data_IF_859724772334
#
_entry.id   IF_859724772334
#
_cell.length_a   1.000
_cell.length_b   1.000
_cell.length_c   1.000
_cell.angle_alpha   90.00
_cell.angle_beta   90.00
_cell.angle_gamma   90.00
#
_symmetry.space_group_name_H-M   'P 1'
#
loop_
_entity.id
_entity.type
_entity.pdbx_description
1 polymer ?
#
# COMPACT_ATOMS: atom_id res chain seq x y z
N UNK A 1 15.50 -11.13 -18.75
CA UNK A 1 15.18 -11.59 -17.34
C UNK A 1 13.94 -11.08 -16.79
N UNK A 2 13.00 -11.13 -17.11
CA UNK A 2 12.07 -10.11 -16.49
C UNK A 2 12.13 -10.11 -14.97
N UNK A 3 12.97 -9.49 -14.33
CA UNK A 3 12.90 -9.32 -12.60
C UNK A 3 11.49 -9.14 -12.18
N UNK A 4 10.79 -10.18 -11.80
CA UNK A 4 9.38 -9.58 -10.76
C UNK A 4 9.77 -8.79 -10.04
N UNK A 5 8.79 -7.61 -10.14
CA UNK A 5 9.29 -6.58 -9.50
C UNK A 5 8.50 -7.28 -7.99
N UNK A 6 10.11 -6.90 -7.06
CA UNK A 6 9.73 -7.34 -5.33
C UNK A 6 8.83 -6.69 -4.87
N UNK A 7 7.84 -7.49 -3.89
CA UNK A 7 6.48 -6.84 -3.19
C UNK A 7 6.93 -5.53 -2.22
N UNK A 8 7.64 -5.17 -1.83
CA UNK A 8 8.02 -3.91 -1.22
C UNK A 8 8.30 -3.06 -2.61
N UNK A 9 9.37 -3.06 -3.37
CA UNK A 9 9.26 -2.15 -4.46
C UNK A 9 7.79 -2.00 -4.85
N UNK A 10 7.31 -3.14 -5.57
CA UNK A 10 5.61 -2.46 -5.73
C UNK A 10 5.00 -1.98 -4.86
N UNK A 11 4.89 -1.90 -3.57
CA UNK A 11 4.37 -1.23 -2.58
C UNK A 11 4.90 0.37 -2.58
N UNK A 12 6.06 0.22 -2.54
CA UNK A 12 6.78 1.65 -2.80
C UNK A 12 6.45 2.65 -3.74
N UNK A 13 5.93 2.24 -5.06
CA UNK A 13 6.00 2.73 -5.92
C UNK A 13 4.44 3.14 -5.95
N UNK A 14 3.56 2.35 -5.09
CA UNK A 14 2.42 2.81 -4.87
C UNK A 14 2.08 3.15 -3.65
N UNK A 15 2.61 3.74 -2.51
CA UNK A 15 2.34 4.77 -1.74
C UNK A 15 2.91 5.88 -1.99
N UNK A 16 4.21 6.26 -2.96
CA UNK A 16 4.33 6.71 -3.36
C UNK A 16 3.57 7.97 -4.38
N UNK A 17 2.30 6.89 -5.32
CA UNK A 17 1.38 7.50 -6.38
C UNK A 17 0.18 8.28 -5.47
N UNK A 18 -0.47 8.48 -6.38
CA UNK A 18 -2.26 8.87 -5.69
C UNK A 18 -2.77 8.23 -4.79
N UNK A 19 -3.42 8.97 -4.03
CA UNK A 19 -4.26 7.77 -3.18
C UNK A 19 -5.41 7.85 -3.60
N UNK A 20 -5.64 6.41 -4.61
CA UNK A 20 -6.42 5.81 -5.07
C UNK A 20 -7.22 4.26 -4.18
N UNK A 21 -8.44 4.10 -4.22
CA UNK A 21 -8.62 2.90 -4.19
C UNK A 21 -8.63 1.45 -4.38
N UNK A 22 -8.16 2.12 -5.90
CA UNK A 22 -7.32 0.75 -6.47
C UNK A 22 -5.86 0.41 -6.26
N UNK A 23 -4.77 1.35 -5.76
CA UNK A 23 -3.80 1.43 -5.10
C UNK A 23 -4.09 1.23 -3.93
N UNK A 24 -4.99 1.29 -3.08
CA UNK A 24 -5.55 0.90 -1.59
C UNK A 24 -5.40 -0.81 -1.67
N UNK A 25 -6.57 -1.31 -2.73
CA UNK A 25 -6.66 -2.69 -2.69
C UNK A 25 -5.32 -3.35 -3.30
N UNK A 26 -4.61 -2.71 -3.83
CA UNK A 26 -3.12 -3.80 -4.21
C UNK A 26 -2.27 -3.44 -2.98
N UNK A 27 -1.93 -2.51 -2.03
CA UNK A 27 -1.30 -3.06 -1.20
C UNK A 27 -1.77 -3.39 -0.10
N UNK A 28 -3.11 -3.75 -0.02
CA UNK A 28 -4.05 -4.59 0.98
C UNK A 28 -3.66 -6.38 -0.16
N UNK A 29 -3.20 -6.26 -0.81
CA UNK A 29 -3.05 -7.50 -1.26
C UNK A 29 -1.45 -8.16 -1.15
N UNK A 30 -0.95 -6.50 -1.74
CA UNK A 30 0.92 -7.22 -1.47
C UNK A 30 0.75 -7.35 -0.28
N UNK A 31 0.48 -6.53 1.35
CA UNK A 31 0.49 -6.99 2.46
C UNK A 31 0.32 -8.68 2.92
N UNK A 32 -1.34 -9.18 2.07
CA UNK A 32 -1.41 -10.25 2.35
C UNK A 32 -0.62 -11.07 1.66
N UNK A 33 0.46 -11.06 0.38
CA UNK A 33 0.91 -12.10 0.01
C UNK A 33 2.34 -12.31 0.83
N UNK A 34 2.91 -10.72 0.95
CA UNK A 34 4.08 -10.96 2.06
C UNK A 34 4.49 -11.37 3.12
N UNK A 35 5.62 -11.90 3.62
CA UNK A 35 5.80 -12.50 4.57
C UNK A 35 6.83 -12.20 5.72
N UNK A 36 7.01 -12.30 7.09
CA UNK A 36 8.05 -12.04 7.94
C UNK A 36 8.63 -10.98 7.87
N UNK A 37 9.49 -9.82 7.48
CA UNK A 37 10.09 -8.44 7.79
C UNK A 37 9.04 -7.60 6.41
N UNK A 38 9.08 -8.32 5.30
CA UNK A 38 8.36 -7.72 4.15
C UNK A 38 7.12 -7.28 4.42
N UNK A 39 6.29 -7.77 5.74
CA UNK A 39 4.63 -7.51 5.88
C UNK A 39 4.50 -5.92 6.25
N UNK A 40 5.87 -6.23 7.91
CA UNK A 40 5.91 -5.14 7.90
C UNK A 40 6.57 -3.78 7.88
N UNK A 41 7.11 -4.21 6.46
CA UNK A 41 7.56 -2.69 5.50
C UNK A 41 6.70 -2.35 5.09
N UNK A 42 5.62 -3.22 4.22
CA UNK A 42 4.27 -2.74 3.26
C UNK A 42 3.55 -2.13 4.89
N UNK A 43 3.48 -2.75 5.36
CA UNK A 43 2.54 -1.82 6.97
C UNK A 43 3.08 -0.51 6.98
N UNK A 44 4.40 0.10 6.80
CA UNK A 44 4.72 1.17 7.22
C UNK A 44 4.58 2.08 6.16
N UNK A 45 4.69 1.68 4.83
CA UNK A 45 4.21 1.85 3.37
C UNK A 45 2.80 2.34 3.31
N UNK A 46 2.04 1.19 3.67
CA UNK A 46 0.24 1.81 4.17
C UNK A 46 0.23 2.48 4.83
N UNK A 47 0.78 3.08 5.91
CA UNK A 47 0.82 4.19 6.86
C UNK A 47 1.26 5.37 5.99
N UNK A 48 2.28 5.30 5.69
CA UNK A 48 2.95 6.94 5.06
C UNK A 48 1.93 7.32 3.57
N UNK A 49 1.21 6.20 2.90
CA UNK A 49 0.10 6.41 2.19
C UNK A 49 -0.75 7.18 2.36
N UNK A 50 -1.75 6.61 3.77
CA UNK A 50 -2.83 7.02 4.42
C UNK A 50 -2.47 8.69 4.70
N UNK A 51 -1.11 8.83 4.86
CA UNK A 51 -0.78 10.60 5.73
C UNK A 51 -0.66 11.55 4.60
N UNK A 52 -0.42 10.82 3.26
CA UNK A 52 -0.64 11.86 1.88
C UNK A 52 -2.05 11.97 1.84
N UNK A 53 -3.48 11.34 2.47
CA UNK A 53 -4.33 11.70 1.95
C UNK A 53 -5.52 13.02 2.79
N UNK A 54 -4.84 13.99 2.67
CA UNK A 54 -5.15 15.18 2.82
C UNK A 54 -7.27 15.26 3.43
N UNK A 55 -7.84 14.54 2.45
CA UNK A 55 -9.48 14.72 2.47
C UNK A 55 -9.56 13.10 3.37
N UNK A 56 -10.62 13.83 4.46
CA UNK A 56 -11.07 12.71 5.56
C UNK A 56 -12.15 11.49 4.73
N UNK A 57 -12.95 12.07 4.21
CA UNK A 57 -13.47 11.10 3.55
C UNK A 57 -12.82 9.87 2.59
N UNK A 58 -12.16 10.67 1.53
CA UNK A 58 -11.39 9.53 1.20
C UNK A 58 -9.88 8.75 1.72
N UNK A 59 -9.68 9.33 3.14
CA UNK A 59 -8.84 8.48 4.00
C UNK A 59 -9.60 7.44 4.41
N UNK A 60 -10.84 7.83 4.96
CA UNK A 60 -11.82 7.04 5.88
C UNK A 60 -11.90 5.80 4.66
N UNK A 61 -12.12 5.73 3.44
CA UNK A 61 -12.21 5.02 2.45
C UNK A 61 -11.27 4.25 2.17
N UNK A 62 -10.32 4.23 2.06
CA UNK A 62 -8.91 3.88 1.95
C UNK A 62 -8.79 3.06 3.41
N UNK A 63 -8.84 3.49 4.58
CA UNK A 63 -8.46 2.63 5.92
C UNK A 63 -9.40 1.21 5.72
N UNK A 64 -10.87 1.76 5.07
CA UNK A 64 -11.61 0.35 4.97
C UNK A 64 -10.95 -0.63 4.57
N UNK A 65 -10.28 -0.17 2.93
CA UNK A 65 -9.82 -1.13 2.18
C UNK A 65 -9.01 -1.85 2.40
N UNK A 66 -7.88 -1.10 3.04
CA UNK A 66 -6.86 -1.96 3.70
C UNK A 66 -6.70 -2.20 5.06
N UNK A 67 -8.22 -3.18 5.61
CA UNK A 67 -8.50 -3.85 6.76
C UNK A 67 -8.54 -5.29 6.28
#
# INVERSE_FOLDING_TARGET
MSQEPDVISAAMRIAASDPTLANAKELNRLMRSAKGDDKDAIADLIETFLMSVQDPQLRMQLMDELH
#
